data_IF_769983299328
#
_entry.id   IF_769983299328
#
_cell.length_a   1.000
_cell.length_b   1.000
_cell.length_c   1.000
_cell.angle_alpha   90.00
_cell.angle_beta   90.00
_cell.angle_gamma   90.00
#
_symmetry.space_group_name_H-M   'P 1'
#
loop_
_entity.id
_entity.type
_entity.pdbx_description
1 polymer ?
#
# COMPACT_ATOMS: atom_id res chain seq x y z
N UNK A 1 31.84 -18.79 2.98
CA UNK A 1 30.62 -18.73 2.27
C UNK A 1 30.30 -17.30 1.87
N UNK A 2 30.55 -16.96 0.26
CA UNK A 2 30.00 -15.47 0.15
C UNK A 2 28.73 -14.97 0.97
N UNK A 3 29.07 -13.55 1.28
CA UNK A 3 27.80 -12.94 2.00
C UNK A 3 26.91 -12.82 0.93
N UNK A 4 25.35 -12.85 1.23
CA UNK A 4 24.27 -13.17 0.26
C UNK A 4 24.04 -11.77 0.27
N UNK A 5 24.02 -11.25 -1.08
CA UNK A 5 23.68 -9.47 -1.14
C UNK A 5 22.01 -9.39 -1.69
N UNK A 6 21.08 -8.07 -1.14
CA UNK A 6 20.06 -8.05 -1.43
C UNK A 6 20.07 -6.72 -1.69
N UNK A 7 19.36 -6.63 -3.12
CA UNK A 7 18.86 -5.01 -3.74
C UNK A 7 17.87 -4.11 -2.83
N UNK A 8 17.58 -3.42 -2.38
CA UNK A 8 16.19 -3.03 -1.48
C UNK A 8 15.94 -1.94 -2.26
N UNK A 9 14.76 -2.14 -3.55
CA UNK A 9 14.40 -1.50 -4.54
C UNK A 9 14.03 0.16 -3.97
N UNK A 10 14.13 1.00 -4.45
CA UNK A 10 14.00 2.59 -4.17
C UNK A 10 13.35 3.33 -5.52
N UNK A 11 13.07 4.58 -5.39
CA UNK A 11 12.86 5.48 -6.15
C UNK A 11 13.95 6.71 -6.51
N UNK A 12 13.99 7.25 -7.74
CA UNK A 12 15.36 7.97 -7.49
C UNK A 12 14.73 9.38 -7.32
N UNK A 13 13.84 9.69 -6.17
CA UNK A 13 13.89 10.60 -5.37
C UNK A 13 14.34 9.90 -3.75
N UNK A 14 14.27 9.02 -3.26
CA UNK A 14 15.08 8.63 -2.61
C UNK A 14 16.11 7.23 -2.62
N UNK A 15 17.02 7.75 -3.70
CA UNK A 15 18.20 6.35 -3.76
C UNK A 15 18.62 6.25 -3.48
N UNK A 16 18.86 6.71 -2.04
CA UNK A 16 19.75 5.84 -0.42
C UNK A 16 18.89 5.26 0.33
N UNK A 17 17.05 5.29 -0.22
CA UNK A 17 16.13 5.15 0.92
C UNK A 17 15.94 6.33 2.03
N UNK A 18 14.62 6.35 2.07
CA UNK A 18 13.92 7.31 3.08
C UNK A 18 14.86 6.99 4.57
N UNK A 19 15.30 7.86 5.50
CA UNK A 19 16.00 7.50 6.64
C UNK A 19 15.04 6.02 7.72
N UNK A 20 13.85 6.28 7.65
CA UNK A 20 13.15 4.97 8.37
C UNK A 20 13.71 3.35 7.63
N UNK A 21 13.46 3.84 6.58
CA UNK A 21 13.62 2.31 5.80
C UNK A 21 15.34 1.96 5.47
N UNK A 22 15.90 3.19 5.62
CA UNK A 22 17.56 2.43 6.10
C UNK A 22 17.71 2.10 7.07
N UNK A 23 16.91 1.74 7.97
CA UNK A 23 17.16 0.89 9.23
C UNK A 23 17.13 -0.77 9.03
N UNK A 24 16.52 -1.05 8.15
CA UNK A 24 16.50 -2.28 7.39
C UNK A 24 18.31 -2.72 7.38
N UNK A 25 19.24 -2.07 6.26
CA UNK A 25 20.17 -2.11 6.43
C UNK A 25 21.52 -2.48 7.48
N UNK A 26 21.33 -2.03 8.59
CA UNK A 26 22.38 -2.49 9.66
C UNK A 26 21.37 -3.50 10.03
N UNK A 27 20.06 -3.66 10.12
CA UNK A 27 19.36 -5.17 10.77
C UNK A 27 19.89 -6.60 10.09
N UNK A 28 19.98 -6.12 8.24
CA UNK A 28 20.32 -7.34 7.57
C UNK A 28 21.73 -7.52 7.82
N UNK A 29 22.50 -6.51 8.33
CA UNK A 29 24.28 -6.73 8.09
C UNK A 29 24.11 -7.70 9.56
N UNK A 30 23.35 -7.74 10.68
CA UNK A 30 23.88 -8.22 11.78
C UNK A 30 23.74 -10.02 11.49
N UNK A 31 22.56 -10.05 10.41
CA UNK A 31 22.20 -11.52 9.76
C UNK A 31 23.25 -12.11 9.35
N UNK A 32 24.55 -11.27 8.48
CA UNK A 32 25.18 -11.51 7.53
C UNK A 32 25.20 -10.84 6.30
N UNK A 33 23.57 -10.18 5.64
CA UNK A 33 23.43 -10.01 4.42
C UNK A 33 24.80 -8.81 4.24
N UNK A 34 24.76 -8.65 2.44
CA UNK A 34 25.00 -6.73 2.64
C UNK A 34 23.51 -6.46 1.80
N UNK A 35 22.83 -5.10 2.08
CA UNK A 35 21.79 -4.63 1.79
C UNK A 35 22.29 -3.49 1.15
N UNK A 36 22.26 -3.03 -0.01
CA UNK A 36 22.01 -1.66 -0.73
C UNK A 36 20.56 -1.22 -1.45
N UNK A 37 20.66 -0.11 -1.04
CA UNK A 37 20.09 0.73 -2.50
C UNK A 37 19.60 0.88 -3.59
N UNK A 38 19.10 0.46 -4.31
CA UNK A 38 18.69 0.64 -5.89
C UNK A 38 17.58 0.66 -6.70
N UNK A 39 17.66 1.78 -7.34
CA UNK A 39 16.87 2.91 -8.08
C UNK A 39 15.85 2.00 -8.60
N UNK A 40 14.75 1.66 -9.14
CA UNK A 40 14.25 0.72 -9.60
C UNK A 40 14.04 0.09 -11.03
N UNK A 41 14.21 1.97 -11.46
CA UNK A 41 14.02 2.19 -12.78
C UNK A 41 15.13 2.46 -13.49
N UNK A 42 16.18 2.58 -12.95
CA UNK A 42 17.54 3.02 -13.43
C UNK A 42 17.95 1.67 -14.18
N UNK A 43 18.17 2.17 -15.90
CA UNK A 43 18.08 0.90 -16.72
C UNK A 43 20.25 0.41 -16.29
N UNK A 44 20.91 0.83 -15.36
CA UNK A 44 22.47 0.50 -15.22
C UNK A 44 22.36 -0.31 -14.36
N UNK A 45 21.12 -0.96 -13.51
CA UNK A 45 21.21 -1.71 -12.25
C UNK A 45 21.45 -2.85 -12.48
N UNK A 46 22.53 -3.69 -12.35
CA UNK A 46 23.07 -4.86 -12.36
C UNK A 46 21.96 -5.67 -11.77
N UNK A 47 20.87 -6.40 -11.79
CA UNK A 47 20.07 -7.04 -10.70
C UNK A 47 20.66 -8.50 -10.69
N UNK A 48 20.83 -8.85 -11.70
CA UNK A 48 21.51 -10.42 -11.74
C UNK A 48 23.20 -10.31 -10.56
N UNK A 49 23.52 -9.28 -10.23
CA UNK A 49 24.35 -9.68 -9.45
C UNK A 49 24.26 -9.59 -7.61
N UNK A 50 23.02 -9.52 -7.47
CA UNK A 50 21.90 -10.13 -6.39
C UNK A 50 21.63 -11.15 -6.36
N UNK A 51 21.28 -11.37 -5.06
CA UNK A 51 20.87 -13.02 -4.64
C UNK A 51 19.22 -12.88 -4.26
N UNK A 52 18.04 -11.51 -4.16
CA UNK A 52 17.30 -10.93 -4.17
C UNK A 52 16.82 -9.51 -4.25
N UNK A 53 15.83 -9.27 -4.45
CA UNK A 53 15.47 -8.36 -4.70
C UNK A 53 14.05 -8.14 -4.01
N UNK A 54 13.98 -6.76 -3.05
CA UNK A 54 12.53 -6.68 -1.76
C UNK A 54 12.63 -5.15 -1.95
N UNK A 55 11.29 -4.96 -2.90
CA UNK A 55 10.77 -3.87 -2.87
C UNK A 55 10.26 -2.90 -1.84
N UNK A 56 10.52 -1.85 -1.52
CA UNK A 56 10.80 -0.83 -0.42
C UNK A 56 10.06 0.75 -0.79
N UNK A 57 10.82 1.44 -1.51
CA UNK A 57 10.54 2.83 -1.36
C UNK A 57 9.84 3.31 -3.09
N UNK A 58 9.51 2.30 -3.67
CA UNK A 58 9.04 2.59 -5.41
C UNK A 58 7.40 3.56 -4.95
N UNK A 59 7.54 4.42 -4.33
CA UNK A 59 6.65 5.32 -4.33
C UNK A 59 6.05 5.99 -5.33
N UNK A 60 7.46 6.18 -6.29
CA UNK A 60 6.89 6.87 -7.85
C UNK A 60 6.45 5.57 -8.96
N UNK A 61 5.87 3.85 -8.09
CA UNK A 61 5.43 3.21 -9.41
C UNK A 61 4.46 3.33 -10.05
N UNK A 62 3.26 3.98 -9.35
CA UNK A 62 2.17 4.15 -9.39
C UNK A 62 2.06 5.42 -11.19
N UNK A 63 2.79 6.78 -11.05
CA UNK A 63 3.38 7.36 -12.04
C UNK A 63 3.86 6.76 -13.23
N UNK A 64 4.56 5.34 -13.23
CA UNK A 64 5.11 4.56 -13.90
C UNK A 64 4.45 3.15 -13.93
N UNK A 65 3.45 2.73 -14.03
CA UNK A 65 2.98 1.62 -13.69
C UNK A 65 3.26 0.29 -15.08
N UNK A 66 3.07 0.77 -15.88
CA UNK A 66 3.31 0.19 -17.31
C UNK A 66 5.05 -0.45 -16.67
N UNK A 67 5.97 0.60 -16.85
CA UNK A 67 7.31 0.16 -16.56
C UNK A 67 7.56 -0.22 -15.48
N UNK A 68 7.00 -0.02 -14.39
CA UNK A 68 7.18 -1.16 -13.31
C UNK A 68 6.39 -2.64 -13.08
N UNK A 69 5.40 -2.83 -13.77
CA UNK A 69 5.13 -4.19 -14.18
C UNK A 69 5.91 -5.02 -15.00
N UNK A 70 6.45 -4.10 -16.12
CA UNK A 70 7.38 -4.66 -17.18
C UNK A 70 8.76 -4.94 -16.20
N UNK A 71 9.08 -3.91 -15.20
CA UNK A 71 10.79 -4.52 -14.63
C UNK A 71 10.38 -5.42 -13.46
N UNK A 72 9.58 -6.07 -13.04
CA UNK A 72 8.82 -6.99 -12.71
C UNK A 72 8.94 -8.37 -13.27
N UNK A 73 8.12 -8.19 -14.49
CA UNK A 73 8.88 -9.29 -15.44
C UNK A 73 9.73 -9.45 -15.80
N UNK A 74 10.62 -8.74 -16.10
CA UNK A 74 12.32 -8.53 -16.10
C UNK A 74 12.32 -9.23 -14.69
N UNK A 75 12.51 -9.24 -13.77
CA UNK A 75 13.27 -9.67 -12.62
C UNK A 75 12.57 -11.23 -12.75
N UNK A 76 11.61 -11.53 -12.93
CA UNK A 76 11.10 -12.98 -13.44
C UNK A 76 11.73 -13.70 -14.29
N UNK A 77 11.87 -12.88 -15.52
CA UNK A 77 12.77 -13.57 -16.57
C UNK A 77 14.22 -13.79 -16.09
N UNK A 78 14.95 -13.20 -15.18
CA UNK A 78 16.09 -13.51 -15.01
C UNK A 78 15.94 -14.77 -13.80
N UNK A 79 15.06 -14.63 -13.25
CA UNK A 79 15.36 -16.14 -12.27
C UNK A 79 15.18 -15.27 -10.87
N UNK A 80 15.10 -14.13 -11.01
CA UNK A 80 15.63 -13.27 -9.43
C UNK A 80 14.22 -13.44 -8.23
N UNK A 81 14.53 -13.83 -7.51
CA UNK A 81 14.10 -13.83 -6.23
C UNK A 81 13.30 -12.54 -5.53
N UNK A 82 12.31 -12.33 -5.79
CA UNK A 82 11.38 -11.12 -5.57
C UNK A 82 10.66 -11.00 -4.63
N UNK A 83 10.95 -10.38 -2.90
CA UNK A 83 9.88 -10.12 -1.82
C UNK A 83 9.25 -9.11 -1.71
N UNK A 84 7.75 -9.19 -2.18
CA UNK A 84 7.30 -10.03 -2.08
C UNK A 84 7.11 -10.43 -3.75
N UNK A 85 6.58 -11.67 -4.00
CA UNK A 85 6.39 -12.33 -5.06
C UNK A 85 5.90 -11.55 -6.10
N UNK A 86 6.38 -10.81 -7.46
CA UNK A 86 5.76 -10.27 -8.39
C UNK A 86 4.07 -10.71 -8.77
N UNK A 87 3.23 -11.67 -8.86
CA UNK A 87 2.44 -11.90 -8.91
C UNK A 87 1.03 -11.02 -7.74
N UNK A 88 1.85 -11.22 -6.64
CA UNK A 88 1.46 -10.42 -5.76
C UNK A 88 0.83 -9.27 -5.41
N UNK A 89 2.56 -8.69 -5.69
CA UNK A 89 2.92 -7.55 -6.05
C UNK A 89 1.84 -6.63 -7.61
N UNK A 90 1.85 -7.37 -8.07
CA UNK A 90 0.93 -7.23 -9.44
C UNK A 90 -0.56 -7.09 -9.47
N UNK A 91 -1.59 -7.91 -8.67
CA UNK A 91 -2.39 -8.20 -8.36
C UNK A 91 -2.73 -6.35 -6.99
N UNK A 92 -1.58 -6.44 -6.36
CA UNK A 92 -1.71 -5.43 -5.57
C UNK A 92 -1.84 -3.64 -5.83
N UNK A 93 -1.11 -4.12 -7.09
CA UNK A 93 -0.87 -2.59 -7.67
C UNK A 93 -2.46 -2.12 -8.16
N UNK A 94 -3.19 -2.20 -8.34
CA UNK A 94 -4.66 -2.43 -8.84
C UNK A 94 -5.91 -2.30 -7.50
N UNK A 95 -6.22 -1.50 -7.07
CA UNK A 95 -6.98 -1.33 -5.85
C UNK A 95 -8.16 -1.93 -6.01
N UNK A 96 -8.63 -2.25 -7.08
CA UNK A 96 -10.09 -3.04 -7.29
C UNK A 96 -9.83 -4.58 -6.63
N UNK A 97 -8.40 -4.82 -6.35
CA UNK A 97 -8.37 -6.12 -5.19
C UNK A 97 -9.31 -6.15 -4.20
N UNK A 98 -9.98 -4.90 -3.52
CA UNK A 98 -10.43 -4.70 -2.01
C UNK A 98 -11.94 -5.23 -3.06
N UNK A 99 -12.08 -4.86 -4.07
CA UNK A 99 -13.24 -6.24 -4.26
C UNK A 99 -13.39 -7.93 -4.46
N UNK A 100 -12.05 -8.09 -4.36
CA UNK A 100 -11.68 -9.24 -4.72
C UNK A 100 -11.67 -9.70 -3.18
N UNK A 101 -11.34 -8.92 -2.76
CA UNK A 101 -11.19 -9.29 -0.84
C UNK A 101 -12.39 -9.83 -0.66
N UNK A 102 -13.47 -8.78 -0.55
CA UNK A 102 -14.95 -8.71 -0.06
C UNK A 102 -15.57 -9.61 -0.65
N UNK A 103 -15.06 -10.11 -2.05
CA UNK A 103 -15.92 -11.45 -2.36
C UNK A 103 -15.73 -12.56 -1.37
N UNK A 104 -14.43 -12.50 -0.48
CA UNK A 104 -13.69 -13.80 -0.32
C UNK A 104 -13.99 -13.54 1.64
N UNK A 105 -15.06 -12.32 1.75
CA UNK A 105 -15.63 -12.24 3.35
C UNK A 105 -14.93 -11.11 4.20
N UNK A 106 -14.03 -10.35 3.71
CA UNK A 106 -13.09 -9.57 3.89
C UNK A 106 -13.93 -8.28 4.47
N UNK A 107 -14.34 -7.37 5.62
CA UNK A 107 -14.92 -6.40 5.28
C UNK A 107 -14.10 -4.94 5.11
N UNK A 108 -14.55 -4.61 3.94
CA UNK A 108 -14.25 -3.09 3.18
C UNK A 108 -14.90 -2.16 3.11
N UNK A 109 -14.27 -0.80 3.10
CA UNK A 109 -15.39 0.20 2.69
C UNK A 109 -16.00 -0.13 1.33
N UNK A 110 -16.99 -0.15 1.48
CA UNK A 110 -17.92 -0.12 0.32
C UNK A 110 -17.20 0.46 -0.62
N UNK A 111 -17.09 -0.18 -2.11
CA UNK A 111 -16.73 0.79 -3.18
C UNK A 111 -17.29 0.23 -4.63
N UNK A 112 -17.17 1.07 -5.51
CA UNK A 112 -17.73 1.22 -6.53
C UNK A 112 -16.48 1.54 -7.40
N UNK A 113 -17.00 1.18 -8.90
CA UNK A 113 -15.60 1.74 -9.57
C UNK A 113 -16.03 2.61 -10.84
N UNK A 114 -15.97 3.05 -11.44
CA UNK A 114 -15.80 3.51 -12.16
C UNK A 114 -15.68 3.41 -13.75
N UNK A 115 -15.21 2.82 -14.61
CA UNK A 115 -14.50 1.93 -15.78
C UNK A 115 -13.89 3.38 -16.35
N UNK A 116 -12.85 3.03 -16.75
CA UNK A 116 -11.68 3.60 -17.83
C UNK A 116 -12.77 3.76 -19.12
N UNK A 117 -12.97 5.05 -19.25
CA UNK A 117 -13.59 5.45 -20.62
C UNK A 117 -15.17 5.89 -20.35
N UNK A 118 -15.00 5.81 -19.53
CA UNK A 118 -16.92 6.48 -18.73
C UNK A 118 -17.27 7.69 -19.42
N UNK A 119 -18.40 7.70 -20.51
CA UNK A 119 -18.44 8.55 -21.19
C UNK A 119 -19.23 9.64 -20.42
N UNK A 120 -20.08 9.17 -19.42
CA UNK A 120 -20.47 10.77 -18.60
C UNK A 120 -20.54 10.00 -16.86
N UNK A 121 -18.79 10.93 -17.12
CA UNK A 121 -18.43 11.10 -16.01
C UNK A 121 -19.40 11.63 -14.25
N UNK A 122 -20.11 12.62 -14.87
CA UNK A 122 -20.73 13.03 -13.66
C UNK A 122 -22.50 11.98 -13.42
N UNK A 123 -22.60 11.91 -14.33
CA UNK A 123 -23.75 10.77 -13.69
C UNK A 123 -22.80 9.28 -13.13
N UNK A 124 -21.72 8.76 -13.73
CA UNK A 124 -21.25 7.98 -13.16
C UNK A 124 -21.21 7.87 -11.64
N UNK A 125 -20.77 9.19 -10.94
CA UNK A 125 -20.28 9.75 -9.76
C UNK A 125 -21.76 10.06 -9.05
N UNK A 126 -22.65 10.27 -9.76
CA UNK A 126 -23.93 10.33 -9.21
C UNK A 126 -24.37 9.11 -8.98
N UNK A 127 -24.50 7.94 -9.79
CA UNK A 127 -25.02 6.36 -9.73
C UNK A 127 -23.97 5.61 -8.87
N UNK A 128 -22.52 5.88 -8.52
CA UNK A 128 -21.76 5.55 -7.57
C UNK A 128 -22.07 6.00 -5.91
N UNK A 129 -22.87 6.92 -5.90
CA UNK A 129 -23.34 7.60 -5.12
C UNK A 129 -24.72 6.84 -4.09
N UNK A 130 -25.22 6.58 -5.43
CA UNK A 130 -26.46 6.24 -4.97
C UNK A 130 -26.54 4.81 -4.64
N UNK A 131 -25.92 3.90 -5.57
CA UNK A 131 -25.56 2.82 -5.40
C UNK A 131 -24.58 2.81 -3.89
N UNK A 132 -23.95 3.36 -3.25
CA UNK A 132 -23.13 3.37 -2.16
C UNK A 132 -24.29 3.87 -1.04
N UNK A 133 -25.43 4.61 -1.21
CA UNK A 133 -26.20 5.31 0.19
C UNK A 133 -25.21 6.27 0.83
N UNK A 134 -24.65 7.10 -0.14
CA UNK A 134 -23.34 8.09 0.71
C UNK A 134 -23.79 9.46 -0.31
N UNK A 135 -23.47 10.32 0.91
CA UNK A 135 -23.81 12.10 0.30
C UNK A 135 -22.53 12.44 0.05
N UNK A 136 -21.37 11.75 0.53
CA UNK A 136 -20.25 12.33 0.45
C UNK A 136 -19.13 11.35 0.39
N UNK A 137 -18.36 11.22 -0.88
CA UNK A 137 -17.21 10.21 -1.09
C UNK A 137 -15.80 10.06 -1.15
N UNK A 138 -15.14 9.24 -1.20
CA UNK A 138 -13.77 9.70 -1.50
C UNK A 138 -13.31 9.12 -3.09
N UNK A 139 -12.69 9.43 -4.27
CA UNK A 139 -12.79 9.40 -5.09
C UNK A 139 -10.84 8.77 -5.94
N UNK A 140 -11.09 8.09 -6.14
CA UNK A 140 -9.37 7.70 -6.35
C UNK A 140 -8.59 6.75 -7.64
N UNK A 141 -8.01 7.25 -8.07
CA UNK A 141 -7.11 6.24 -9.07
C UNK A 141 -7.30 4.88 -8.68
N UNK A 142 -7.83 3.56 -9.35
CA UNK A 142 -7.34 2.23 -9.17
C UNK A 142 -6.04 1.82 -9.00
N UNK A 143 -4.93 2.50 -9.78
CA UNK A 143 -3.25 2.74 -9.43
C UNK A 143 -3.17 3.93 -9.00
N UNK A 144 -3.07 3.63 -7.75
CA UNK A 144 -2.28 5.14 -7.21
C UNK A 144 -1.64 4.47 -5.98
N UNK A 145 -0.54 5.70 -5.46
CA UNK A 145 0.19 5.87 -3.98
C UNK A 145 0.19 6.84 -3.61
N UNK A 146 0.15 7.27 -2.13
CA UNK A 146 0.15 8.53 -1.43
C UNK A 146 -0.49 9.45 -2.20
N UNK A 147 -1.94 8.95 -2.22
CA UNK A 147 -2.91 9.68 -1.93
C UNK A 147 -2.82 10.48 -3.10
N UNK A 148 -1.96 10.33 -4.50
CA UNK A 148 -2.24 10.83 -5.81
C UNK A 148 -3.66 10.71 -6.20
N UNK A 149 -3.92 11.66 -6.82
CA UNK A 149 -5.31 12.37 -7.81
C UNK A 149 -6.07 11.56 -6.91
N UNK A 150 -6.39 11.59 -5.15
CA UNK A 150 -7.50 11.22 -4.00
C UNK A 150 -7.86 12.70 -4.22
N UNK A 151 -9.38 12.90 -3.99
CA UNK A 151 -10.00 14.00 -3.11
C UNK A 151 -11.66 13.40 -2.87
N UNK A 152 -11.77 14.12 -2.19
CA UNK A 152 -13.34 14.17 -1.08
C UNK A 152 -13.97 15.10 -2.35
N UNK A 153 -15.40 14.20 -2.46
CA UNK A 153 -16.45 14.73 -3.32
C UNK A 153 -17.83 14.74 -2.31
N UNK A 154 -18.84 15.30 -2.79
CA UNK A 154 -20.28 15.40 -2.48
C UNK A 154 -21.37 15.13 -3.75
N UNK A 155 -22.53 14.97 -3.43
CA UNK A 155 -23.87 14.54 -4.56
C UNK A 155 -23.42 16.31 -5.00
N UNK A 156 -23.48 17.34 -3.82
CA UNK A 156 -23.72 18.76 -4.51
C UNK A 156 -22.34 18.94 -5.64
N UNK A 157 -21.10 18.59 -5.23
CA UNK A 157 -19.72 18.50 -6.23
C UNK A 157 -19.97 18.37 -7.71
N UNK A 158 -20.52 16.80 -7.41
CA UNK A 158 -20.58 16.25 -8.74
C UNK A 158 -20.71 17.18 -9.64
N UNK A 159 -20.95 17.92 -10.47
CA UNK A 159 -21.39 18.90 -11.24
C UNK A 159 -19.39 19.86 -11.42
N UNK A 160 -19.47 19.98 -10.02
CA UNK A 160 -17.71 20.90 -10.39
C UNK A 160 -16.64 19.92 -10.76
N UNK A 161 -16.77 18.29 -9.98
CA UNK A 161 -15.56 17.54 -10.13
C UNK A 161 -15.78 16.87 -11.20
N UNK A 162 -16.77 17.07 -12.35
CA UNK A 162 -17.27 16.28 -13.70
C UNK A 162 -15.30 16.33 -14.24
N UNK A 163 -15.31 17.36 -14.91
CA UNK A 163 -13.64 17.32 -15.41
C UNK A 163 -12.80 17.08 -14.46
N UNK A 164 -12.77 16.90 -13.59
CA UNK A 164 -11.48 15.81 -12.96
C UNK A 164 -11.62 14.67 -12.73
N UNK A 165 -13.07 14.25 -12.58
CA UNK A 165 -13.32 12.69 -12.94
C UNK A 165 -12.79 12.04 -14.34
N UNK A 166 -13.41 13.01 -15.34
CA UNK A 166 -13.10 12.86 -16.77
C UNK A 166 -11.59 12.69 -17.20
N UNK A 167 -10.84 13.45 -16.65
CA UNK A 167 -9.15 13.15 -16.47
C UNK A 167 -8.77 12.13 -16.14
N UNK A 168 -9.32 11.71 -15.20
CA UNK A 168 -9.08 10.05 -14.57
C UNK A 168 -9.65 9.19 -14.93
N UNK A 169 -10.74 8.95 -15.40
CA UNK A 169 -11.02 7.93 -16.34
C UNK A 169 -10.96 7.71 -17.56
N UNK A 170 -9.96 9.07 -18.14
CA UNK A 170 -9.20 8.68 -19.26
C UNK A 170 -8.48 7.86 -18.91
N UNK A 171 -7.84 8.02 -17.89
CA UNK A 171 -6.25 7.25 -18.01
C UNK A 171 -6.22 5.76 -17.20
N UNK A 172 -7.67 5.62 -16.26
CA UNK A 172 -7.90 4.22 -15.70
C UNK A 172 -9.24 4.27 -15.18
N UNK A 173 -9.27 3.17 -14.41
CA UNK A 173 -10.34 2.67 -13.97
C UNK A 173 -10.17 3.81 -12.29
N UNK A 174 -11.27 4.23 -12.05
CA UNK A 174 -11.28 4.82 -10.90
C UNK A 174 -12.47 4.40 -9.58
N UNK A 175 -12.17 4.39 -8.53
CA UNK A 175 -12.39 4.00 -7.15
C UNK A 175 -13.42 4.91 -6.66
N UNK A 176 -15.12 5.11 -6.03
CA UNK A 176 -16.12 5.45 -5.71
C UNK A 176 -16.22 5.07 -3.96
N UNK A 177 -15.70 5.32 -3.25
CA UNK A 177 -15.90 4.87 -1.15
C UNK A 177 -16.49 5.78 -0.73
N UNK A 178 -17.57 5.83 0.22
CA UNK A 178 -17.96 6.62 0.79
C UNK A 178 -16.99 7.20 1.85
N UNK A 179 -17.55 8.38 2.36
CA UNK A 179 -16.08 9.18 3.52
C UNK A 179 -16.36 8.43 4.55
N UNK A 180 -15.18 8.06 4.89
CA UNK A 180 -15.15 7.33 6.20
C UNK A 180 -14.87 8.15 7.48
N UNK A 181 -16.36 8.85 8.39
CA UNK A 181 -15.81 9.68 9.29
C UNK A 181 -14.52 9.28 10.48
N UNK A 182 -14.41 8.37 10.36
CA UNK A 182 -14.17 7.58 12.10
C UNK A 182 -12.40 7.92 11.42
N UNK A 183 -11.98 7.68 10.34
CA UNK A 183 -10.68 8.40 10.08
C UNK A 183 -10.10 10.17 10.62
N UNK A 184 -10.72 10.78 10.53
CA UNK A 184 -11.02 12.12 11.46
C UNK A 184 -11.32 12.22 12.69
N UNK A 185 -12.34 10.98 13.17
CA UNK A 185 -12.52 11.43 14.49
C UNK A 185 -11.60 10.51 15.81
N UNK A 186 -11.15 9.17 14.94
CA UNK A 186 -10.32 8.11 16.08
C UNK A 186 -9.32 7.87 15.18
N UNK A 187 -8.65 8.18 13.72
CA UNK A 187 -7.59 7.99 13.64
C UNK A 187 -7.52 6.70 12.35
N UNK A 188 -6.75 6.12 11.62
CA UNK A 188 -6.62 5.03 10.86
C UNK A 188 -5.48 3.94 11.14
N UNK A 189 -6.17 3.10 11.45
CA UNK A 189 -4.78 1.97 12.00
C UNK A 189 -4.50 1.12 10.82
N UNK A 190 -2.82 1.44 11.28
CA UNK A 190 -1.88 -0.03 10.34
C UNK A 190 -1.41 -0.88 11.24
N UNK A 191 -2.03 -1.98 10.50
CA UNK A 191 -1.40 -3.54 11.27
C UNK A 191 -0.08 -3.75 10.40
N UNK A 192 1.24 -3.21 10.73
CA UNK A 192 2.42 -3.72 10.29
C UNK A 192 2.65 -5.75 10.60
N UNK A 193 3.06 -6.15 9.32
CA UNK A 193 3.33 -7.83 9.40
C UNK A 193 4.44 -7.99 8.69
N UNK A 194 5.37 -8.47 9.15
CA UNK A 194 6.52 -9.05 8.49
C UNK A 194 6.61 -10.82 8.97
N UNK A 195 6.68 -11.50 7.72
CA UNK A 195 6.55 -12.76 7.34
C UNK A 195 5.14 -13.86 8.01
N UNK A 196 3.84 -12.63 7.45
CA UNK A 196 3.00 -13.07 7.93
C UNK A 196 2.22 -12.09 9.22
N UNK A 197 3.20 -11.96 9.96
CA UNK A 197 2.81 -12.32 11.43
C UNK A 197 2.54 -10.59 11.62
N UNK A 198 1.58 -10.43 12.64
CA UNK A 198 1.53 -9.11 13.06
C UNK A 198 3.25 -8.90 14.25
N UNK A 199 3.47 -7.04 13.72
CA UNK A 199 4.94 -6.94 14.43
C UNK A 199 4.87 -5.72 15.30
N UNK A 200 3.91 -4.79 14.79
CA UNK A 200 3.45 -3.25 15.81
C UNK A 200 2.22 -2.68 15.05
N UNK A 201 1.78 -1.85 16.00
CA UNK A 201 0.66 -0.72 15.11
C UNK A 201 0.71 0.05 15.75
N UNK A 202 0.22 1.31 14.51
CA UNK A 202 0.61 2.54 14.32
C UNK A 202 -1.04 2.88 14.24
N UNK A 203 -1.23 3.99 14.86
CA UNK A 203 -2.28 5.04 14.97
C UNK A 203 -2.09 6.58 13.93
N UNK A 204 -2.46 6.85 12.75
CA UNK A 204 -2.48 7.88 11.87
C UNK A 204 -3.29 8.69 11.98
N UNK A 205 -3.37 10.16 12.07
CA UNK A 205 -4.12 11.16 12.33
C UNK A 205 -3.69 11.81 11.48
N UNK A 206 -4.99 12.45 11.04
CA UNK A 206 -4.78 13.97 9.69
C UNK A 206 -4.18 14.65 10.53
N UNK A 207 -3.76 15.97 10.01
CA UNK A 207 -3.83 17.40 10.30
C UNK A 207 -5.22 18.12 10.37
N UNK A 208 -4.55 19.11 11.78
CA UNK A 208 -6.28 20.11 11.54
C UNK A 208 -6.58 20.52 10.55
N UNK A 209 -7.93 20.13 9.66
CA UNK A 209 -8.41 20.48 8.42
C UNK A 209 -8.28 19.48 6.63
N UNK A 210 -7.61 18.16 7.38
CA UNK A 210 -7.42 17.20 6.37
C UNK A 210 -8.04 16.16 6.96
N UNK A 211 -8.37 15.56 5.66
CA UNK A 211 -8.52 13.89 5.89
C UNK A 211 -8.24 13.36 6.17
N UNK A 212 -6.56 13.28 5.51
CA UNK A 212 -5.57 12.83 4.56
C UNK A 212 -4.62 12.40 5.95
N UNK A 213 -4.16 11.02 5.94
CA UNK A 213 -3.10 10.91 7.48
C UNK A 213 -1.76 10.52 6.53
N UNK A 214 -1.59 11.07 5.34
CA UNK A 214 -0.19 11.02 4.82
C UNK A 214 0.85 11.95 5.75
N UNK A 215 1.12 11.69 6.06
CA UNK A 215 2.69 12.13 6.99
C UNK A 215 3.38 13.39 6.00
N UNK A 216 3.69 13.60 4.75
CA UNK A 216 3.88 14.45 3.60
C UNK A 216 2.85 15.41 3.80
N UNK A 217 1.22 15.56 4.05
CA UNK A 217 0.16 16.25 4.05
C UNK A 217 0.33 16.75 5.57
N UNK A 218 1.16 16.47 6.78
CA UNK A 218 0.92 16.68 7.61
C UNK A 218 0.06 15.77 8.93
N UNK A 219 0.10 14.86 8.47
CA UNK A 219 -0.49 13.81 9.27
C UNK A 219 0.66 13.13 10.47
N UNK A 220 -0.23 12.74 11.42
CA UNK A 220 0.58 11.71 12.88
C UNK A 220 0.80 10.85 12.78
N UNK A 221 1.72 10.13 13.08
CA UNK A 221 1.78 8.49 13.35
C UNK A 221 2.85 8.12 14.39
N UNK A 222 2.02 7.67 15.83
CA UNK A 222 2.43 7.10 16.80
C UNK A 222 2.12 5.20 17.03
N UNK A 223 3.04 5.12 17.75
CA UNK A 223 2.34 3.56 17.97
C UNK A 223 1.69 3.45 19.09
N UNK A 224 0.63 2.50 19.25
CA UNK A 224 -0.93 2.29 19.39
C UNK A 224 -0.96 0.37 19.77
N UNK A 225 -1.96 0.53 20.81
CA UNK A 225 -2.38 -1.06 20.79
C UNK A 225 -3.81 -1.00 20.57
N UNK A 226 -3.80 -2.16 19.23
CA UNK A 226 -5.07 -2.19 19.02
C UNK A 226 -5.75 -3.75 19.61
N UNK A 227 -7.21 -3.52 19.85
CA UNK A 227 -7.57 -5.03 20.20
C UNK A 227 -7.14 -6.03 19.52
N UNK A 228 -7.23 -7.44 20.05
CA UNK A 228 -6.70 -8.51 19.48
C UNK A 228 -7.78 -8.75 18.38
N UNK A 229 -9.21 -8.20 18.31
CA UNK A 229 -9.36 -8.35 17.30
C UNK A 229 -9.30 -8.07 15.92
N UNK A 230 -8.74 -6.92 16.08
CA UNK A 230 -8.01 -6.32 14.80
C UNK A 230 -6.98 -6.94 14.18
N UNK A 231 -5.87 -7.41 15.02
CA UNK A 231 -5.19 -8.30 14.96
C UNK A 231 -5.19 -9.74 13.92
N UNK A 232 -6.74 -10.28 14.02
CA UNK A 232 -7.27 -11.09 13.65
C UNK A 232 -7.49 -10.93 12.42
N UNK A 233 -8.31 -9.82 12.68
CA UNK A 233 -8.85 -9.40 11.06
C UNK A 233 -7.51 -9.11 10.94
N UNK A 234 -6.66 -8.38 10.81
CA UNK A 234 -6.08 -7.98 9.57
C UNK A 234 -5.04 -9.61 8.94
N UNK A 235 -4.78 -10.57 10.14
CA UNK A 235 -4.42 -11.56 9.43
C UNK A 235 -5.34 -12.57 8.43
N UNK A 236 -6.92 -12.45 8.41
CA UNK A 236 -7.80 -12.65 7.52
C UNK A 236 -7.57 -11.94 6.38
N UNK A 237 -7.14 -10.61 5.97
CA UNK A 237 -6.72 -9.97 4.95
C UNK A 237 -5.98 -10.38 4.37
N UNK A 238 -4.65 -10.70 5.59
CA UNK A 238 -3.63 -11.30 4.92
C UNK A 238 -3.82 -12.96 3.99
N UNK A 239 -4.23 -13.64 4.74
CA UNK A 239 -4.89 -15.10 4.07
C UNK A 239 -5.96 -15.26 3.09
N UNK A 240 -6.76 -14.38 3.41
CA UNK A 240 -7.58 -13.70 2.07
C UNK A 240 -6.88 -13.18 0.20
N UNK A 241 -5.71 -12.49 0.93
CA UNK A 241 -5.14 -11.36 -0.20
C UNK A 241 -4.22 -13.12 -0.68
N UNK A 242 -3.67 -14.51 -0.19
CA UNK A 242 -2.75 -14.98 -0.32
C UNK A 242 -1.60 -14.57 0.18
N UNK A 243 -1.01 -13.63 1.22
CA UNK A 243 -0.19 -12.78 1.41
C UNK A 243 0.00 -13.50 2.53
N UNK A 244 -0.11 -14.38 3.65
CA UNK A 244 -0.16 -14.99 5.00
C UNK A 244 1.32 -15.48 5.04
N UNK A 245 2.04 -15.14 4.19
CA UNK A 245 4.08 -15.32 4.41
C UNK A 245 4.74 -14.47 3.41
N UNK A 246 3.81 -13.05 3.39
CA UNK A 246 4.39 -12.56 2.54
C UNK A 246 5.64 -11.50 3.63
N UNK A 247 6.67 -11.24 3.15
CA UNK A 247 7.80 -10.57 4.32
C UNK A 247 7.39 -9.55 4.56
N UNK A 248 6.59 -8.85 4.34
CA UNK A 248 5.95 -7.49 4.76
C UNK A 248 4.83 -7.23 4.25
N UNK A 249 3.68 -6.45 5.18
CA UNK A 249 2.45 -6.28 4.47
C UNK A 249 2.18 -5.24 5.91
N UNK A 250 1.32 -3.76 5.10
CA UNK A 250 0.71 -2.89 5.79
C UNK A 250 -0.51 -3.15 5.51
N UNK A 251 -1.81 -3.70 6.61
CA UNK A 251 -3.00 -3.59 6.76
C UNK A 251 -3.62 -2.44 7.36
N UNK A 252 -4.10 -1.77 6.55
CA UNK A 252 -4.86 0.18 6.89
C UNK A 252 -6.44 -0.11 6.90
N UNK A 253 -6.73 0.34 8.01
CA UNK A 253 -8.03 0.15 7.79
C UNK A 253 -8.85 1.20 9.72
N UNK A 254 -9.83 0.63 9.85
CA UNK A 254 -10.90 1.85 10.91
C UNK A 254 -11.33 0.70 11.84
N UNK A 255 -11.44 1.05 12.96
CA UNK A 255 -12.74 0.78 13.64
C UNK A 255 -14.20 1.01 13.71
N UNK A 256 -15.04 0.40 12.89
CA UNK A 256 -16.39 1.25 12.64
C UNK A 256 -17.25 0.03 13.45
N UNK A 257 -18.65 0.58 14.28
CA UNK A 257 -19.29 -0.52 14.90
C UNK A 257 -18.38 -1.61 15.72
N UNK A 258 -17.61 -1.27 15.91
CA UNK A 258 -16.90 -2.81 16.44
C UNK A 258 -16.26 -3.50 15.78
N UNK A 259 -15.94 -3.64 14.33
CA UNK A 259 -15.18 -4.18 13.43
C UNK A 259 -14.35 -3.57 12.82
N UNK A 260 -13.14 -3.82 12.53
CA UNK A 260 -12.38 -3.54 11.77
C UNK A 260 -12.52 -3.63 9.98
N UNK A 261 -12.82 -2.09 9.57
CA UNK A 261 -12.69 -1.86 8.27
C UNK A 261 -11.89 -1.88 7.49
N UNK A 262 -11.91 -2.63 6.24
CA UNK A 262 -9.92 -2.56 5.82
C UNK A 262 -10.61 -1.38 4.38
N UNK A 263 -9.45 -0.47 4.76
CA UNK A 263 -9.92 0.93 3.63
C UNK A 263 -8.03 0.40 2.91
N UNK A 264 -7.34 -0.34 3.14
CA UNK A 264 -6.04 -0.77 2.04
C UNK A 264 -5.00 -1.67 2.71
N UNK A 265 -4.27 -2.21 1.37
CA UNK A 265 -3.61 -3.37 2.12
C UNK A 265 -2.34 -2.61 1.08
N UNK A 266 -1.37 -3.01 1.85
CA UNK A 266 -0.03 -2.49 1.10
C UNK A 266 0.78 -3.50 0.83
N UNK A 267 1.41 -4.12 -0.23
CA UNK A 267 2.14 -5.14 -0.58
C UNK A 267 3.56 -4.77 -0.93
N UNK A 268 3.50 -4.05 -1.43
CA UNK A 268 4.62 -3.68 -2.65
C UNK A 268 5.51 -2.76 -1.65
N UNK A 269 4.89 -1.41 -1.22
CA UNK A 269 5.90 -0.78 -0.69
C UNK A 269 5.17 0.34 0.40
N UNK A 270 4.79 -0.22 1.38
CA UNK A 270 4.32 0.43 2.39
C UNK A 270 5.01 0.90 3.30
N UNK A 271 5.05 2.22 3.78
CA UNK A 271 5.81 2.58 4.48
C UNK A 271 5.72 1.52 6.04
N UNK A 272 6.67 1.00 6.67
CA UNK A 272 7.22 0.16 7.80
C UNK A 272 7.21 1.27 8.88
N UNK A 273 7.50 2.49 9.05
CA UNK A 273 7.40 2.64 10.48
C UNK A 273 7.89 1.86 11.62
N UNK A 274 9.47 1.71 11.03
CA UNK A 274 10.48 0.86 11.58
C UNK A 274 10.67 1.80 12.67
N UNK A 275 11.19 2.93 12.92
CA UNK A 275 11.79 3.96 13.55
C UNK A 275 10.90 3.92 14.76
N UNK A 276 9.57 3.78 15.06
CA UNK A 276 8.46 3.76 15.96
C UNK A 276 8.55 2.92 16.87
N UNK A 277 9.34 1.33 16.25
CA UNK A 277 9.39 0.12 16.99
C UNK A 277 11.00 -0.26 17.46
N UNK A 278 11.61 -0.87 18.61
CA UNK A 278 12.62 -0.42 17.89
C UNK A 278 13.23 -2.13 17.39
N UNK A 279 12.37 -2.45 18.11
CA UNK A 279 12.72 -4.29 17.29
C UNK A 279 12.29 -4.52 15.65
N UNK A 280 11.66 -3.78 15.13
CA UNK A 280 11.14 -3.70 14.09
C UNK A 280 11.83 -4.18 12.91
N UNK A 281 13.13 -3.27 12.66
CA UNK A 281 14.37 -3.56 11.67
C UNK A 281 14.34 -4.88 12.04
N UNK A 282 14.81 -5.39 12.99
CA UNK A 282 15.15 -6.94 13.22
C UNK A 282 13.69 -7.43 13.11
N UNK A 283 12.99 -8.41 13.25
CA UNK A 283 11.95 -8.78 12.68
C UNK A 283 11.82 -8.41 11.53
N UNK A 284 11.98 -7.46 10.52
CA UNK A 284 11.55 -7.16 9.03
C UNK A 284 12.96 -8.03 9.04
N UNK A 285 14.48 -7.56 9.26
CA UNK A 285 15.36 -8.70 8.39
C UNK A 285 15.04 -10.12 8.58
N UNK A 286 14.54 -10.72 9.75
CA UNK A 286 14.35 -12.35 10.08
C UNK A 286 13.29 -12.87 8.88
N UNK A 287 12.36 -11.85 8.71
CA UNK A 287 11.48 -12.59 7.70
C UNK A 287 11.76 -12.39 6.09
N UNK A 288 12.39 -11.20 6.31
CA UNK A 288 13.66 -10.96 5.05
C UNK A 288 14.08 -12.76 4.35
N UNK A 289 15.10 -12.73 5.54
CA UNK A 289 15.46 -14.19 5.44
C UNK A 289 15.20 -15.37 5.62
N UNK A 290 14.26 -15.59 6.00
CA UNK A 290 12.82 -16.56 6.34
C UNK A 290 12.02 -16.46 4.71
N UNK A 291 11.98 -16.10 3.74
CA UNK A 291 11.53 -15.65 3.08
C UNK A 291 12.36 -16.68 1.70
N UNK A 292 13.59 -16.44 1.75
CA UNK A 292 14.75 -16.73 0.98
C UNK A 292 14.90 -18.23 1.48
N UNK A 293 14.69 -19.12 2.48
CA UNK A 293 15.51 -20.42 2.59
C UNK A 293 14.26 -20.64 2.36
#
# INVERSE_FOLDING_TARGET
MARRRIALATSVRYPELPPDERLAIPALARLGVAAEAVVWDDARAAWSTFDAVVVRSCWDYHLKAAEFLGWLARLERLGMPVLNPPPLLRWNADKRYLLSLAERGVAIVPTRVVPRGAPDAQGALLRALDELAADEAVVKPAVSASAHGTWRTSRAAAAADARRLEALVAAGDVLVQPFVRAVTEAGEWSVLCFGGRPSHTVLKRPAPGDWRVQGELGGTAELGTVPALVLEQARRVLEAAGAGAAAYARVDGCVIDGAFVLMELELIEPQLYLALEPNAPDRLARAIMEALD
#
